data_IF_287797280004
#
_entry.id   IF_287797280004
#
_cell.length_a   1.000
_cell.length_b   1.000
_cell.length_c   1.000
_cell.angle_alpha   90.00
_cell.angle_beta   90.00
_cell.angle_gamma   90.00
#
_symmetry.space_group_name_H-M   'P 1'
#
loop_
_entity.id
_entity.type
_entity.pdbx_description
1 polymer ?
#
# COMPACT_ATOMS: atom_id res chain seq x y z
N UNK A 1 -16.80 -1.13 -9.64
CA UNK A 1 -15.98 -0.27 -8.71
C UNK A 1 -15.41 -0.63 -7.52
N UNK A 2 -14.06 -0.82 -6.79
CA UNK A 2 -14.19 -0.61 -5.74
C UNK A 2 -13.01 0.33 -4.97
N UNK A 3 -13.08 1.11 -4.35
CA UNK A 3 -12.34 1.85 -3.74
C UNK A 3 -11.81 1.71 -2.74
N UNK A 4 -10.06 1.95 -2.35
CA UNK A 4 -9.49 1.14 -1.52
C UNK A 4 -9.35 2.43 -0.31
N UNK A 5 -10.06 2.15 0.69
CA UNK A 5 -9.45 3.29 1.87
C UNK A 5 -8.92 2.00 2.89
N UNK A 6 -8.58 1.19 3.10
CA UNK A 6 -8.50 0.00 3.92
C UNK A 6 -7.13 0.51 4.61
N UNK A 7 -5.98 1.17 4.12
CA UNK A 7 -4.91 2.32 4.26
C UNK A 7 -4.35 0.99 5.70
N UNK A 8 -3.76 -0.33 5.13
CA UNK A 8 -3.45 -1.54 6.21
C UNK A 8 -1.90 -1.08 6.43
N UNK A 9 -1.62 -0.69 6.03
CA UNK A 9 0.25 -0.07 6.57
C UNK A 9 0.10 0.69 7.97
N UNK A 10 0.92 -0.11 8.99
CA UNK A 10 1.47 0.58 10.23
C UNK A 10 1.19 2.21 10.21
N UNK A 11 1.31 2.74 11.35
CA UNK A 11 1.37 4.45 11.45
C UNK A 11 0.77 5.20 10.39
N UNK A 12 0.25 4.20 9.37
CA UNK A 12 -0.24 5.42 8.28
C UNK A 12 -1.95 5.93 8.61
N UNK A 13 -1.57 7.34 8.20
CA UNK A 13 -3.40 7.39 8.21
C UNK A 13 -3.78 8.69 7.63
N UNK A 14 -3.33 9.12 6.44
CA UNK A 14 -3.68 9.84 5.23
C UNK A 14 -4.96 9.68 4.56
N UNK A 15 -5.18 8.64 4.06
CA UNK A 15 -6.54 8.12 3.65
C UNK A 15 -7.27 7.96 4.47
N UNK A 16 -7.03 7.83 5.57
CA UNK A 16 -8.36 7.98 6.65
C UNK A 16 -8.70 9.06 7.37
N UNK A 17 -8.10 10.15 6.81
CA UNK A 17 -8.15 11.70 7.47
C UNK A 17 -8.70 12.55 6.22
N UNK A 18 -8.75 12.03 4.66
CA UNK A 18 -8.69 12.97 3.40
C UNK A 18 -10.24 11.65 3.78
N UNK A 19 -10.49 10.62 3.63
CA UNK A 19 -11.96 10.00 4.08
C UNK A 19 -13.25 10.98 5.01
N UNK A 20 -12.03 11.65 6.21
CA UNK A 20 -13.16 12.16 7.27
C UNK A 20 -13.15 13.66 6.66
N UNK A 21 -12.35 14.02 5.94
CA UNK A 21 -12.56 15.86 5.29
C UNK A 21 -12.82 16.06 4.35
N UNK A 22 -13.09 15.11 3.39
CA UNK A 22 -13.44 15.31 1.91
C UNK A 22 -13.72 14.31 1.71
N UNK A 23 -15.04 13.56 2.61
CA UNK A 23 -16.17 12.39 2.08
C UNK A 23 -17.07 12.59 0.87
N UNK A 24 -17.62 13.66 0.81
CA UNK A 24 -18.41 14.50 -0.59
C UNK A 24 -17.87 13.73 -1.36
N UNK A 25 -16.51 14.65 -1.37
CA UNK A 25 -15.66 14.93 -2.82
C UNK A 25 -15.41 13.52 -3.14
N UNK A 26 -15.04 12.99 -2.37
CA UNK A 26 -14.68 11.15 -2.59
C UNK A 26 -15.63 10.85 -2.95
N UNK A 27 -16.76 10.64 -2.51
CA UNK A 27 -18.50 10.08 -3.20
C UNK A 27 -18.50 10.50 -4.61
N UNK A 28 -18.33 11.94 -4.95
CA UNK A 28 -18.80 12.49 -6.01
C UNK A 28 -17.85 11.69 -7.14
N UNK A 29 -16.51 12.03 -6.92
CA UNK A 29 -15.30 11.38 -7.56
C UNK A 29 -15.40 9.55 -7.82
N UNK A 30 -16.08 9.10 -6.62
CA UNK A 30 -16.34 7.59 -7.35
C UNK A 30 -17.70 7.30 -8.14
N UNK A 31 -18.66 8.42 -8.07
CA UNK A 31 -20.19 8.40 -9.11
C UNK A 31 -19.75 8.88 -10.20
N UNK A 32 -18.26 10.26 -10.39
CA UNK A 32 -18.20 10.29 -11.72
C UNK A 32 -17.21 8.71 -12.43
N UNK A 33 -16.37 8.28 -11.66
CA UNK A 33 -15.62 6.80 -12.17
C UNK A 33 -16.69 6.28 -12.43
N UNK A 34 -17.56 5.48 -12.00
CA UNK A 34 -18.48 4.68 -12.09
C UNK A 34 -19.14 5.01 -13.09
N UNK A 35 -19.47 6.36 -13.39
CA UNK A 35 -20.36 6.63 -14.70
C UNK A 35 -19.24 6.57 -16.21
N UNK A 36 -18.02 6.63 -16.26
CA UNK A 36 -17.38 5.90 -17.16
C UNK A 36 -17.18 4.63 -17.39
N UNK A 37 -17.59 3.67 -16.45
CA UNK A 37 -17.45 2.66 -16.38
C UNK A 37 -18.84 1.94 -16.34
N UNK A 38 -19.60 3.04 -16.86
CA UNK A 38 -20.97 2.27 -17.48
C UNK A 38 -22.13 1.57 -16.40
N UNK A 39 -21.93 2.77 -15.08
CA UNK A 39 -22.69 2.57 -14.24
C UNK A 39 -22.53 1.38 -13.49
N UNK A 40 -21.75 1.00 -13.56
CA UNK A 40 -21.41 -0.60 -12.44
C UNK A 40 -21.42 -0.17 -11.26
N UNK A 41 -21.63 -0.88 -10.45
CA UNK A 41 -22.15 -1.09 -8.96
C UNK A 41 -20.36 -0.16 -7.91
N UNK A 42 -20.46 0.37 -7.24
CA UNK A 42 -19.21 0.85 -6.58
C UNK A 42 -19.11 0.48 -4.90
N UNK A 43 -17.99 0.42 -4.54
CA UNK A 43 -17.38 -0.15 -2.97
C UNK A 43 -16.51 0.54 -2.26
N UNK A 44 -16.77 1.64 -1.52
CA UNK A 44 -16.00 1.89 -0.78
C UNK A 44 -15.39 1.17 0.40
N UNK A 45 -14.52 0.72 -0.28
CA UNK A 45 -14.23 -0.75 1.00
C UNK A 45 -13.11 -0.06 2.14
N UNK A 46 -13.57 -0.22 3.81
CA UNK A 46 -12.49 0.46 4.58
C UNK A 46 -12.38 -0.26 6.09
N UNK A 47 -11.74 0.02 6.68
CA UNK A 47 -11.25 -0.98 8.00
C UNK A 47 -12.06 -0.98 9.02
N UNK A 48 -12.35 -1.71 9.81
CA UNK A 48 -13.26 -1.53 10.94
C UNK A 48 -13.01 -0.53 12.28
N UNK A 49 -11.62 -0.38 12.10
CA UNK A 49 -10.73 0.54 13.02
C UNK A 49 -10.64 2.01 12.46
N UNK A 50 -11.61 2.42 11.61
CA UNK A 50 -11.11 3.55 11.63
C UNK A 50 -12.68 4.03 11.47
N UNK A 51 -13.82 3.95 12.40
CA UNK A 51 -14.93 4.50 12.63
C UNK A 51 -15.28 5.66 12.11
N UNK A 52 -14.40 6.85 12.15
CA UNK A 52 -14.74 7.85 11.94
C UNK A 52 -15.09 8.09 10.75
N UNK A 53 -14.15 7.52 9.80
CA UNK A 53 -14.04 7.41 8.22
C UNK A 53 -15.18 6.80 7.71
N UNK A 54 -15.54 5.69 8.63
CA UNK A 54 -16.87 5.05 7.83
C UNK A 54 -18.03 5.64 8.01
N UNK A 55 -18.15 6.46 9.45
CA UNK A 55 -19.54 7.19 9.61
C UNK A 55 -19.62 8.03 8.40
N UNK A 56 -17.75 9.14 8.26
CA UNK A 56 -18.21 10.45 7.64
C UNK A 56 -19.04 9.85 5.56
N UNK A 57 -17.92 8.83 5.29
CA UNK A 57 -18.34 8.13 3.95
C UNK A 57 -19.52 7.67 3.78
N UNK A 58 -20.16 6.86 4.94
CA UNK A 58 -21.82 6.36 4.98
C UNK A 58 -22.45 7.31 5.23
N UNK A 59 -22.42 8.93 5.56
CA UNK A 59 -23.04 9.86 5.97
C UNK A 59 -23.25 10.66 4.30
N UNK A 60 -22.01 10.98 3.84
CA UNK A 60 -21.92 11.94 2.36
C UNK A 60 -22.57 10.74 1.45
N UNK A 61 -22.29 9.03 1.43
CA UNK A 61 -23.20 8.48 0.33
C UNK A 61 -24.85 8.54 0.51
N UNK A 62 -25.16 8.43 1.49
CA UNK A 62 -26.40 8.81 2.22
C UNK A 62 -27.31 10.55 1.62
N UNK A 63 -26.38 11.19 1.86
CA UNK A 63 -26.59 12.84 1.63
C UNK A 63 -26.72 13.01 0.19
N UNK A 64 -25.56 12.28 -0.77
CA UNK A 64 -25.55 12.36 -2.17
C UNK A 64 -26.58 11.55 -2.83
N UNK A 65 -26.79 10.67 -2.43
CA UNK A 65 -27.84 10.04 -2.79
C UNK A 65 -27.90 8.94 -4.15
N UNK A 66 -26.27 9.17 -4.75
CA UNK A 66 -26.12 8.40 -5.84
C UNK A 66 -26.15 6.89 -5.46
N UNK A 67 -27.19 6.38 -6.47
CA UNK A 67 -27.27 5.07 -6.82
C UNK A 67 -26.37 4.29 -6.27
N UNK A 68 -26.27 3.15 -6.14
CA UNK A 68 -25.40 1.89 -6.28
C UNK A 68 -23.79 2.36 -5.99
N UNK A 69 -23.86 3.17 -5.29
CA UNK A 69 -22.65 3.45 -4.50
C UNK A 69 -22.73 2.55 -2.80
N UNK A 70 -21.63 2.18 -2.31
CA UNK A 70 -21.92 1.71 -0.78
C UNK A 70 -20.56 1.77 -0.21
N UNK A 71 -20.75 1.88 1.27
CA UNK A 71 -19.45 1.74 2.24
C UNK A 71 -19.27 0.62 2.57
N UNK A 72 -18.60 -0.60 2.53
CA UNK A 72 -17.91 -2.03 3.00
C UNK A 72 -17.28 -1.74 4.21
N UNK A 73 -17.45 -2.28 5.47
CA UNK A 73 -16.33 -2.44 6.36
C UNK A 73 -15.77 -3.63 6.39
N UNK A 74 -14.77 -3.57 6.18
CA UNK A 74 -13.47 -4.97 6.45
C UNK A 74 -12.96 -4.63 7.53
N UNK A 75 -12.33 -6.81 7.95
CA UNK A 75 -11.61 -6.64 9.02
C UNK A 75 -10.40 -6.24 8.77
N UNK A 76 -10.22 -5.66 10.31
CA UNK A 76 -8.66 -5.08 10.18
C UNK A 76 -8.03 -6.60 10.14
N UNK A 77 -6.39 -6.14 8.81
CA UNK A 77 -6.03 -7.27 9.11
C UNK A 77 -4.67 -6.78 7.57
N UNK A 78 -3.50 -7.05 7.79
CA UNK A 78 -2.63 -6.84 6.66
C UNK A 78 -2.49 -8.01 5.94
N UNK A 79 -2.17 -7.93 4.49
CA UNK A 79 -2.72 -6.62 3.74
C UNK A 79 -3.79 -6.70 3.62
N UNK A 80 -4.69 -5.78 4.23
CA UNK A 80 -6.36 -6.02 3.45
C UNK A 80 -6.35 -4.80 2.14
N UNK A 81 -5.75 -4.01 2.07
CA UNK A 81 -5.25 -2.97 1.50
C UNK A 81 -5.07 -3.45 -0.18
N UNK A 82 -4.00 -4.85 -0.03
CA UNK A 82 -3.49 -5.45 -1.45
C UNK A 82 -4.76 -5.62 -2.25
N UNK A 83 -4.44 -5.34 -3.46
CA UNK A 83 -5.16 -5.00 -4.33
C UNK A 83 -6.26 -6.37 -5.31
N UNK A 84 -5.08 -7.48 -5.02
CA UNK A 84 -5.74 -8.84 -5.38
C UNK A 84 -6.97 -9.05 -3.66
N UNK A 85 -6.29 -8.71 -2.55
CA UNK A 85 -6.77 -9.25 -1.58
C UNK A 85 -8.35 -8.18 -1.03
N UNK A 86 -7.81 -7.28 -1.82
CA UNK A 86 -9.16 -6.54 -1.71
C UNK A 86 -10.64 -7.13 -2.28
N UNK A 87 -10.01 -7.29 -3.54
CA UNK A 87 -11.09 -7.82 -4.71
C UNK A 87 -11.71 -9.37 -4.09
N UNK A 88 -10.81 -10.07 -3.30
CA UNK A 88 -11.19 -11.22 -3.01
C UNK A 88 -12.25 -11.25 -0.96
N UNK A 89 -11.98 -9.95 -0.35
CA UNK A 89 -12.47 -9.73 0.47
C UNK A 89 -13.98 -8.58 0.16
N UNK A 90 -13.79 -8.44 -1.05
CA UNK A 90 -15.39 -7.30 -1.62
C UNK A 90 -16.24 -8.54 -2.53
N UNK A 91 -14.93 -8.84 -3.57
CA UNK A 91 -16.43 -9.55 -4.61
C UNK A 91 -16.14 -11.04 -4.46
N UNK A 92 -15.41 -11.99 -3.59
CA UNK A 92 -15.47 -13.19 -3.69
C UNK A 92 -14.59 -13.92 -4.61
N UNK A 93 -13.70 -13.41 -5.36
CA UNK A 93 -13.50 -13.53 -6.47
C UNK A 93 -11.88 -13.32 -6.85
N UNK A 94 -10.69 -14.33 -7.08
CA UNK A 94 -9.58 -14.37 -7.57
C UNK A 94 -9.41 -13.83 -8.61
N UNK A 95 -8.53 -13.35 -8.65
CA UNK A 95 -7.49 -12.79 -9.67
C UNK A 95 -6.44 -13.66 -10.20
N UNK A 96 -6.46 -14.06 -10.74
CA UNK A 96 -5.66 -15.87 -11.57
C UNK A 96 -4.01 -14.83 -11.70
N UNK A 97 -2.83 -15.91 -11.29
CA UNK A 97 -1.47 -15.51 -11.52
C UNK A 97 -1.16 -14.54 -12.75
N UNK A 98 -0.40 -13.50 -12.86
CA UNK A 98 0.16 -13.00 -13.96
C UNK A 98 -1.46 -11.59 -14.59
N UNK A 99 -3.04 -11.99 -14.07
CA UNK A 99 -3.81 -11.76 -14.42
C UNK A 99 -4.07 -10.01 -13.48
N UNK A 100 -4.94 -9.12 -14.25
CA UNK A 100 -5.33 -8.25 -13.99
C UNK A 100 -6.23 -8.21 -12.90
N UNK A 101 -7.24 -6.95 -12.58
CA UNK A 101 -8.24 -7.11 -11.78
C UNK A 101 -8.97 -6.83 -12.87
N UNK A 102 -9.34 -6.58 -13.78
CA UNK A 102 -10.42 -6.67 -14.74
C UNK A 102 -10.88 -8.14 -15.11
N UNK A 103 -9.99 -8.79 -14.78
CA UNK A 103 -10.24 -10.10 -15.37
C UNK A 103 -10.85 -11.07 -14.54
N UNK A 104 -10.88 -10.22 -13.25
CA UNK A 104 -11.92 -10.67 -12.43
C UNK A 104 -13.44 -9.85 -12.10
N UNK A 105 -13.61 -9.04 -13.20
CA UNK A 105 -14.71 -7.96 -13.21
C UNK A 105 -14.05 -6.60 -12.04
N UNK A 106 -13.05 -6.46 -12.09
CA UNK A 106 -13.30 -5.25 -11.11
C UNK A 106 -12.29 -4.05 -11.63
N UNK A 107 -12.13 -2.81 -10.84
CA UNK A 107 -11.23 -1.97 -10.99
C UNK A 107 -11.37 -1.54 -9.49
N UNK A 108 -10.19 -1.21 -9.63
CA UNK A 108 -9.87 -0.69 -7.87
C UNK A 108 -8.66 0.73 -7.95
N UNK A 109 -9.40 1.46 -7.36
CA UNK A 109 -8.64 2.78 -6.93
C UNK A 109 -8.53 2.77 -5.54
N UNK A 110 -7.51 3.97 -5.41
CA UNK A 110 -7.33 4.61 -3.87
C UNK A 110 -8.53 5.68 -3.60
N UNK A 111 -8.83 5.97 -2.76
CA UNK A 111 -10.00 7.03 -2.39
C UNK A 111 -9.10 8.25 -2.55
N UNK A 112 -7.76 9.00 -2.44
CA UNK A 112 -7.19 9.67 -2.85
C UNK A 112 -7.44 9.61 -4.63
N UNK A 113 -7.26 8.86 -4.79
CA UNK A 113 -7.37 9.08 -6.85
C UNK A 113 -8.56 9.26 -6.93
N UNK A 114 -10.03 9.08 -5.86
CA UNK A 114 -11.41 9.46 -6.44
C UNK A 114 -11.35 10.72 -5.64
N UNK A 115 -10.50 11.16 -4.78
CA UNK A 115 -10.23 12.58 -4.46
C UNK A 115 -9.39 13.74 -5.91
N UNK A 116 -9.00 13.14 -6.28
CA UNK A 116 -7.97 13.87 -7.50
C UNK A 116 -9.18 13.79 -9.01
N UNK A 117 -9.58 12.87 -9.15
CA UNK A 117 -10.69 12.82 -9.69
C UNK A 117 -12.05 13.96 -9.80
N UNK A 118 -12.45 14.09 -8.80
CA UNK A 118 -13.34 15.01 -8.73
C UNK A 118 -13.03 16.58 -8.48
N UNK A 119 -11.83 16.58 -8.43
CA UNK A 119 -10.48 17.95 -8.17
C UNK A 119 -10.68 18.11 -10.05
N UNK A 120 -10.02 17.20 -10.48
CA UNK A 120 -9.71 17.64 -12.15
C UNK A 120 -11.39 17.64 -12.73
N UNK A 121 -11.89 16.91 -12.57
CA UNK A 121 -13.69 17.49 -13.06
C UNK A 121 -14.47 18.33 -12.68
N UNK A 122 -14.50 18.72 -11.67
CA UNK A 122 -15.57 19.47 -10.89
C UNK A 122 -14.87 21.03 -10.42
N UNK A 123 -13.36 20.65 -10.52
CA UNK A 123 -12.68 22.43 -10.04
C UNK A 123 -11.59 22.41 -10.79
N UNK A 124 -11.37 21.49 -12.35
CA UNK A 124 -10.19 22.01 -13.27
C UNK A 124 -9.12 21.92 -12.68
N UNK A 125 -8.84 21.33 -11.68
CA UNK A 125 -7.59 21.47 -10.75
C UNK A 125 -6.97 20.32 -11.08
N UNK A 126 -5.56 19.83 -11.74
CA UNK A 126 -5.01 19.15 -11.53
C UNK A 126 -4.21 18.55 -10.19
N UNK A 127 -3.87 17.59 -10.81
CA UNK A 127 -3.16 16.94 -9.04
C UNK A 127 -2.03 17.00 -9.12
N UNK A 128 -1.74 18.05 -8.16
CA UNK A 128 -0.33 18.73 -8.00
C UNK A 128 -0.12 18.76 -6.38
N UNK A 129 -1.13 18.01 -5.40
CA UNK A 129 -0.92 18.46 -4.38
C UNK A 129 -1.27 16.81 -3.60
N UNK A 130 -0.52 15.95 -2.71
CA UNK A 130 -1.51 14.96 -2.18
C UNK A 130 -1.15 15.18 -0.75
N UNK A 131 -1.60 14.13 0.22
CA UNK A 131 -1.47 14.26 1.57
C UNK A 131 -0.48 13.07 1.92
N UNK A 132 0.18 13.16 3.13
CA UNK A 132 1.69 12.15 3.24
C UNK A 132 1.45 12.49 4.95
N UNK A 133 1.34 11.10 5.52
CA UNK A 133 1.67 11.38 7.24
C UNK A 133 3.43 11.13 7.30
N UNK A 134 3.40 11.93 8.05
CA UNK A 134 4.64 12.31 8.92
C UNK A 134 4.40 11.49 10.81
N UNK A 135 5.48 10.44 10.93
CA UNK A 135 5.15 9.94 12.25
C UNK A 135 6.35 8.78 11.92
N UNK A 136 6.39 8.21 13.47
CA UNK A 136 7.48 7.32 13.47
C UNK A 136 7.64 7.33 15.30
N UNK A 137 8.67 6.44 15.80
CA UNK A 137 8.92 6.37 17.25
C UNK A 137 9.97 7.39 17.84
N UNK A 138 10.58 8.31 16.91
CA UNK A 138 11.72 9.25 17.03
C UNK A 138 10.97 10.53 17.25
N UNK A 139 9.73 10.97 16.63
CA UNK A 139 8.80 12.49 16.40
C UNK A 139 8.19 12.28 17.84
N UNK A 140 7.97 13.42 18.59
CA UNK A 140 7.15 13.88 19.58
C UNK A 140 5.88 13.86 18.70
N UNK A 141 4.95 13.39 19.41
CA UNK A 141 3.27 13.33 19.12
C UNK A 141 3.04 14.10 18.69
N UNK A 142 3.12 15.88 18.90
CA UNK A 142 2.71 16.99 18.54
C UNK A 142 3.48 17.18 17.29
N UNK A 143 4.75 16.42 16.73
CA UNK A 143 4.55 16.52 15.72
C UNK A 143 4.56 15.73 14.37
N UNK A 144 3.49 14.53 14.84
CA UNK A 144 3.18 13.45 14.12
C UNK A 144 1.59 14.05 14.03
N UNK A 145 1.52 14.19 12.28
CA UNK A 145 0.71 14.69 11.51
C UNK A 145 0.52 14.35 9.84
N UNK A 146 -0.63 14.43 9.52
CA UNK A 146 -0.89 14.57 7.86
C UNK A 146 -0.47 15.94 7.54
N UNK A 147 0.28 16.42 6.54
CA UNK A 147 0.63 16.91 5.80
C UNK A 147 -0.05 17.26 4.16
N UNK A 148 -0.91 18.46 3.72
CA UNK A 148 -0.30 18.36 2.54
C UNK A 148 0.14 19.32 1.79
N UNK A 149 1.11 18.46 0.71
CA UNK A 149 2.40 18.38 -0.11
C UNK A 149 2.18 18.95 -1.09
N UNK A 150 2.96 19.68 -2.06
CA UNK A 150 3.20 19.74 -3.56
C UNK A 150 3.93 18.48 -4.49
N UNK A 151 3.40 18.09 -5.01
CA UNK A 151 4.17 16.65 -5.45
C UNK A 151 5.91 17.51 -6.22
N UNK A 152 6.84 16.90 -6.23
CA UNK A 152 7.78 17.42 -7.04
C UNK A 152 8.64 18.26 -5.52
N UNK A 153 8.20 18.37 -4.44
CA UNK A 153 8.84 18.87 -3.22
C UNK A 153 10.10 17.58 -2.82
N UNK A 154 11.12 18.44 -2.61
CA UNK A 154 12.34 17.90 -1.76
C UNK A 154 12.02 17.21 -0.58
N UNK A 155 12.31 15.80 -0.10
CA UNK A 155 11.94 15.13 1.23
C UNK A 155 12.82 16.22 2.51
N UNK A 156 13.43 16.29 2.17
CA UNK A 156 14.69 17.51 2.89
C UNK A 156 13.65 18.95 3.61
N UNK A 157 12.84 19.42 2.39
CA UNK A 157 11.90 20.94 2.76
C UNK A 157 10.64 19.78 3.35
N UNK A 158 10.24 19.48 3.50
CA UNK A 158 8.87 18.59 3.99
C UNK A 158 9.38 18.42 5.62
N UNK A 159 10.55 17.06 6.01
CA UNK A 159 11.05 16.96 6.85
C UNK A 159 11.44 18.79 7.94
N UNK A 160 11.92 19.50 7.17
CA UNK A 160 12.34 21.07 8.01
C UNK A 160 10.55 21.39 8.61
N UNK A 161 10.13 21.23 7.60
CA UNK A 161 8.67 22.25 8.13
C UNK A 161 8.10 21.63 8.76
N UNK A 162 8.85 19.75 9.03
CA UNK A 162 7.90 18.91 10.22
C UNK A 162 8.76 18.97 11.45
N UNK A 163 9.40 19.69 11.53
CA UNK A 163 10.41 19.89 13.12
C UNK A 163 11.52 19.45 12.41
N UNK A 164 12.00 18.73 11.51
CA UNK A 164 13.42 18.42 11.46
C UNK A 164 13.67 17.04 11.19
N UNK A 165 14.73 16.47 11.18
CA UNK A 165 15.13 14.86 11.59
C UNK A 165 15.97 14.84 13.01
N UNK A 166 14.81 13.62 14.14
CA UNK A 166 15.55 13.77 15.05
C UNK A 166 17.29 13.53 15.04
N UNK A 167 17.81 14.01 16.19
CA UNK A 167 19.27 12.78 16.25
C UNK A 167 18.98 11.71 16.63
N UNK A 168 17.97 11.07 17.22
CA UNK A 168 17.64 10.06 17.24
C UNK A 168 17.44 8.72 16.59
N UNK A 169 17.24 9.48 15.11
CA UNK A 169 16.53 8.66 13.80
C UNK A 169 17.85 7.66 13.52
N UNK A 170 17.07 6.68 13.46
CA UNK A 170 18.37 5.86 13.01
C UNK A 170 17.94 5.45 11.45
N UNK A 171 16.52 5.28 11.02
CA UNK A 171 16.25 5.00 9.78
C UNK A 171 14.91 6.08 9.30
N UNK A 172 14.97 6.35 8.19
CA UNK A 172 13.94 6.99 7.45
C UNK A 172 13.12 6.19 6.31
N UNK A 173 12.26 6.20 6.33
CA UNK A 173 11.14 5.05 5.26
C UNK A 173 10.27 6.08 4.48
N UNK A 174 10.08 6.21 3.31
CA UNK A 174 8.84 6.84 2.91
C UNK A 174 8.10 5.53 2.32
N UNK A 175 6.96 5.45 2.63
CA UNK A 175 5.99 4.38 2.63
C UNK A 175 5.78 3.99 4.13
N UNK A 176 4.84 3.08 4.15
CA UNK A 176 4.64 2.50 5.23
C UNK A 176 5.94 1.46 5.93
N UNK A 177 5.84 0.48 7.11
CA UNK A 177 6.80 -0.18 7.62
C UNK A 177 7.30 -1.26 6.96
N UNK A 178 6.05 -2.14 6.02
CA UNK A 178 5.83 -3.32 5.49
C UNK A 178 6.15 -3.12 4.12
N UNK A 179 6.16 -1.95 3.70
CA UNK A 179 6.41 -2.22 2.07
C UNK A 179 7.07 -0.69 1.50
N UNK A 180 7.10 0.14 2.17
CA UNK A 180 8.31 1.23 2.10
C UNK A 180 9.18 0.91 2.71
N UNK A 181 10.02 1.95 1.75
CA UNK A 181 11.67 1.74 1.14
C UNK A 181 12.45 2.72 2.21
N UNK A 182 13.44 2.50 3.07
CA UNK A 182 14.58 3.03 3.57
C UNK A 182 15.09 3.97 2.45
N UNK A 183 15.18 5.41 2.69
CA UNK A 183 16.07 6.68 1.98
C UNK A 183 16.90 7.10 2.73
N UNK A 184 18.07 7.39 1.66
CA UNK A 184 19.60 7.95 2.50
C UNK A 184 20.08 9.14 1.59
N UNK A 185 18.86 9.58 0.87
CA UNK A 185 19.35 10.61 0.71
C UNK A 185 17.63 11.38 0.51
N UNK A 186 17.83 12.92 1.38
CA UNK A 186 16.64 13.64 1.48
C UNK A 186 16.31 14.53 0.67
N UNK A 187 17.23 14.39 -0.74
CA UNK A 187 16.84 15.67 -1.72
C UNK A 187 15.78 14.96 -2.83
N UNK A 188 15.56 13.46 -2.42
CA UNK A 188 14.62 12.93 -3.05
C UNK A 188 13.10 13.89 -3.28
N UNK A 189 12.42 13.61 -4.48
CA UNK A 189 11.30 14.46 -4.85
C UNK A 189 9.66 13.58 -4.33
N UNK A 190 9.07 14.32 -3.64
CA UNK A 190 7.72 13.52 -3.57
C UNK A 190 6.95 13.45 -4.79
N UNK A 191 6.27 12.28 -4.83
CA UNK A 191 5.78 11.68 -6.19
C UNK A 191 4.22 11.76 -5.97
N UNK A 192 3.64 11.44 -6.61
CA UNK A 192 1.55 11.01 -6.53
C UNK A 192 1.27 10.17 -5.93
N UNK A 193 2.92 9.10 -5.46
CA UNK A 193 2.48 7.67 -4.73
C UNK A 193 2.92 8.22 -3.01
N UNK A 194 3.63 9.16 -3.21
CA UNK A 194 3.94 9.30 -1.98
C UNK A 194 3.16 9.41 -0.40
N UNK A 195 3.16 8.52 0.65
CA UNK A 195 2.11 8.32 1.50
C UNK A 195 2.61 8.53 2.70
N UNK A 196 3.74 8.59 2.98
CA UNK A 196 4.37 8.61 4.37
C UNK A 196 5.64 8.65 4.43
N UNK A 197 6.31 9.50 5.56
CA UNK A 197 7.74 9.89 5.71
C UNK A 197 7.55 9.34 7.70
N UNK A 198 8.27 7.53 7.89
CA UNK A 198 8.49 7.57 8.83
C UNK A 198 9.91 7.81 9.55
N UNK A 199 10.13 8.32 10.70
CA UNK A 199 10.85 8.49 11.54
C UNK A 199 11.20 7.24 12.42
N UNK A 200 12.64 6.20 12.19
CA UNK A 200 12.35 5.22 13.71
C UNK A 200 13.89 4.99 13.59
N UNK A 201 14.00 5.05 15.19
CA UNK A 201 14.75 4.87 16.06
C UNK A 201 15.72 3.48 16.03
N UNK A 202 16.96 3.36 16.38
CA UNK A 202 17.58 2.18 16.40
C UNK A 202 16.99 1.03 17.29
N UNK A 203 16.16 1.46 18.11
CA UNK A 203 15.62 0.24 19.03
C UNK A 203 14.23 -0.31 17.68
N UNK A 204 13.70 0.58 17.46
CA UNK A 204 12.44 -0.26 16.47
C UNK A 204 13.35 -0.93 14.84
N UNK A 205 14.38 -0.36 14.80
CA UNK A 205 14.54 -0.63 13.13
C UNK A 205 15.97 -1.78 13.86
N UNK A 206 16.52 -2.48 14.91
CA UNK A 206 17.39 -2.77 15.05
C UNK A 206 16.64 -4.55 14.44
N UNK A 207 17.51 -5.07 13.75
CA UNK A 207 17.57 -6.71 12.82
C UNK A 207 18.37 -7.34 13.63
N UNK A 208 17.91 -8.58 14.42
CA UNK A 208 18.77 -9.59 14.90
C UNK A 208 19.37 -9.98 13.70
N UNK A 209 20.68 -11.03 13.98
CA UNK A 209 21.09 -11.42 13.07
C UNK A 209 20.70 -12.57 12.59
N UNK A 210 20.59 -13.03 11.07
CA UNK A 210 20.33 -13.65 10.54
C UNK A 210 20.67 -15.23 10.71
N UNK A 211 20.03 -15.91 10.85
CA UNK A 211 20.64 -17.88 11.44
C UNK A 211 19.27 -18.62 9.84
N UNK A 212 20.74 -19.69 10.61
CA UNK A 212 19.86 -20.86 10.01
C UNK A 212 18.52 -21.07 9.70
N UNK A 213 18.00 -21.62 8.77
CA UNK A 213 16.82 -21.78 8.75
C UNK A 213 16.26 -22.94 9.31
N UNK A 214 15.19 -22.27 10.47
CA UNK A 214 15.02 -23.49 10.80
C UNK A 214 13.60 -24.77 10.58
N UNK A 215 13.23 -24.22 9.56
CA UNK A 215 11.81 -25.19 8.70
C UNK A 215 10.75 -24.59 9.46
N UNK A 216 10.32 -23.89 10.03
CA UNK A 216 9.39 -23.93 11.18
C UNK A 216 7.94 -23.74 9.77
N UNK A 217 7.97 -23.24 8.63
CA UNK A 217 6.30 -22.96 8.03
C UNK A 217 6.31 -21.79 8.01
N UNK A 218 6.29 -20.70 9.36
CA UNK A 218 5.90 -19.33 9.59
C UNK A 218 5.59 -18.32 8.75
N UNK A 219 6.89 -18.40 7.23
CA UNK A 219 6.98 -17.74 6.51
C UNK A 219 5.71 -18.34 5.35
N UNK A 220 5.42 -19.73 5.06
CA UNK A 220 4.63 -19.69 4.10
C UNK A 220 3.04 -19.44 4.67
N UNK A 221 2.98 -20.05 5.73
CA UNK A 221 1.85 -19.07 6.93
C UNK A 221 0.78 -18.01 6.63
N UNK A 222 2.31 -17.20 6.86
CA UNK A 222 2.19 -15.75 6.83
C UNK A 222 2.06 -15.06 5.30
N UNK A 223 2.20 -15.79 4.48
CA UNK A 223 2.15 -15.68 3.07
C UNK A 223 0.40 -15.28 2.15
N UNK A 224 0.25 -14.24 1.92
CA UNK A 224 -1.48 -13.45 1.60
C UNK A 224 -1.38 -14.64 0.63
N UNK A 225 -0.28 -14.81 -0.35
CA UNK A 225 -0.54 -15.27 -1.51
C UNK A 225 0.03 -17.03 -1.90
N UNK A 226 0.22 -17.12 -0.83
CA UNK A 226 -0.09 -18.86 -0.69
C UNK A 226 1.74 -19.48 -1.23
N UNK A 227 2.59 -18.40 -1.16
CA UNK A 227 3.57 -19.07 -2.15
C UNK A 227 4.77 -19.43 -0.75
N UNK A 228 5.72 -19.82 -1.25
CA UNK A 228 6.41 -20.76 -0.48
C UNK A 228 8.38 -19.75 -0.54
N UNK A 229 7.98 -18.96 0.74
CA UNK A 229 9.19 -17.81 0.74
C UNK A 229 9.98 -18.08 1.17
N UNK A 230 10.49 -19.64 1.88
CA UNK A 230 11.55 -20.30 2.43
C UNK A 230 12.04 -20.97 0.85
N UNK A 231 11.56 -21.86 0.27
CA UNK A 231 11.98 -21.87 -1.09
C UNK A 231 12.09 -21.00 -1.87
N UNK A 232 11.35 -19.80 -2.15
CA UNK A 232 11.83 -18.94 -3.01
C UNK A 232 13.02 -18.39 -2.52
N UNK A 233 13.68 -18.27 -1.75
CA UNK A 233 14.80 -17.43 -0.74
C UNK A 233 16.17 -18.47 -1.40
N UNK A 234 15.88 -19.58 -0.63
CA UNK A 234 16.57 -21.05 -1.66
C UNK A 234 17.16 -20.97 -2.79
N UNK A 235 15.88 -21.16 -3.77
CA UNK A 235 16.21 -21.06 -5.40
C UNK A 235 17.06 -19.54 -6.14
N UNK A 236 16.46 -18.52 -5.32
CA UNK A 236 17.15 -17.12 -5.57
C UNK A 236 18.58 -16.95 -5.15
N UNK A 237 19.03 -17.53 -4.05
CA UNK A 237 20.57 -17.80 -3.79
C UNK A 237 21.36 -18.53 -4.22
N UNK A 238 20.75 -19.34 -5.03
CA UNK A 238 21.35 -20.33 -5.90
C UNK A 238 20.93 -20.27 -7.54
N UNK A 239 20.64 -18.75 -7.59
CA UNK A 239 20.76 -18.17 -9.40
C UNK A 239 19.38 -19.29 -9.97
N UNK A 240 18.67 -20.19 -9.55
CA UNK A 240 17.61 -20.69 -10.13
C UNK A 240 16.42 -20.38 -10.77
N UNK A 241 16.35 -18.98 -11.52
CA UNK A 241 15.05 -18.62 -12.32
C UNK A 241 14.47 -19.29 -12.58
N UNK A 242 14.21 -20.54 -13.69
CA UNK A 242 13.38 -21.13 -14.27
C UNK A 242 12.43 -21.97 -13.18
N UNK A 243 13.10 -22.31 -11.83
CA UNK A 243 12.11 -22.93 -10.88
C UNK A 243 11.43 -21.45 -9.92
N UNK A 244 12.17 -20.51 -9.41
CA UNK A 244 11.63 -19.53 -8.96
C UNK A 244 10.59 -19.62 -10.07
N UNK A 245 10.42 -19.04 -11.87
CA UNK A 245 9.04 -18.90 -12.60
C UNK A 245 7.83 -20.18 -12.12
N UNK A 246 8.25 -20.79 -12.27
CA UNK A 246 7.44 -22.53 -11.86
C UNK A 246 6.98 -22.46 -10.96
N UNK A 247 7.64 -21.76 -9.82
CA UNK A 247 7.15 -21.21 -8.12
C UNK A 247 6.27 -19.81 -8.01
N UNK A 248 6.02 -19.54 -9.04
CA UNK A 248 5.28 -18.23 -8.98
C UNK A 248 5.46 -17.47 -8.33
N UNK A 249 7.13 -16.48 -8.23
CA UNK A 249 7.72 -15.66 -7.69
C UNK A 249 7.12 -14.17 -8.11
N UNK A 250 6.56 -14.16 -9.54
CA UNK A 250 5.91 -13.28 -9.74
C UNK A 250 4.62 -12.66 -9.06
N UNK A 251 3.70 -13.52 -8.75
CA UNK A 251 2.84 -13.26 -7.70
C UNK A 251 3.33 -12.42 -5.97
N UNK A 252 4.46 -12.67 -6.05
CA UNK A 252 4.63 -11.91 -4.78
C UNK A 252 4.15 -10.32 -4.87
N UNK A 253 3.72 -10.07 -3.98
CA UNK A 253 3.09 -8.65 -3.74
C UNK A 253 4.19 -8.06 -3.30
N UNK A 254 5.68 -8.42 -2.70
CA UNK A 254 5.82 -7.57 -1.75
C UNK A 254 6.02 -7.15 -0.28
N UNK A 255 4.60 -7.88 0.02
CA UNK A 255 4.33 -7.03 1.42
C UNK A 255 4.62 -7.11 2.87
N UNK A 256 6.05 -8.21 3.09
CA UNK A 256 7.11 -8.36 3.92
C UNK A 256 6.68 -9.25 5.05
N UNK A 257 4.97 -9.67 5.14
CA UNK A 257 4.82 -10.55 5.68
C UNK A 257 5.64 -12.04 6.35
N UNK A 258 6.45 -12.63 5.25
CA UNK A 258 7.41 -13.90 5.37
C UNK A 258 8.97 -13.07 6.28
N UNK A 259 9.06 -12.09 6.23
CA UNK A 259 10.14 -11.52 6.75
C UNK A 259 9.96 -10.87 8.04
N UNK A 260 8.88 -10.42 8.08
CA UNK A 260 8.56 -10.72 9.58
C UNK A 260 8.43 -11.07 10.64
N UNK A 261 7.24 -12.33 10.12
CA UNK A 261 7.68 -13.42 11.21
C UNK A 261 8.59 -14.53 11.17
N UNK A 262 9.91 -14.37 10.53
CA UNK A 262 10.99 -15.01 10.57
C UNK A 262 11.52 -15.06 12.05
N UNK A 263 11.49 -16.06 13.08
CA UNK A 263 12.14 -16.19 13.67
C UNK A 263 13.54 -16.46 13.81
N UNK A 264 14.37 -16.32 12.82
CA UNK A 264 15.76 -17.10 12.38
C UNK A 264 16.16 -15.87 11.82
N UNK A 265 15.56 -14.59 11.81
CA UNK A 265 15.94 -13.27 11.19
C UNK A 265 16.34 -12.77 9.52
N UNK A 266 15.61 -13.82 8.83
CA UNK A 266 16.61 -14.26 7.39
C UNK A 266 15.75 -12.95 6.98
N UNK A 267 16.41 -12.12 5.77
CA UNK A 267 15.53 -11.13 4.88
C UNK A 267 15.16 -11.98 3.80
N UNK A 268 14.48 -12.61 3.56
CA UNK A 268 13.45 -13.20 2.90
C UNK A 268 13.18 -11.99 1.95
N UNK A 269 12.35 -10.99 2.05
CA UNK A 269 11.76 -10.65 1.31
C UNK A 269 12.43 -9.47 0.50
N UNK A 270 13.92 -9.48 0.78
CA UNK A 270 15.40 -8.89 0.11
C UNK A 270 15.73 -9.51 -0.88
N UNK A 271 16.02 -10.69 -0.70
CA UNK A 271 16.37 -11.75 -1.82
C UNK A 271 15.11 -11.88 -2.92
N UNK A 272 14.38 -12.27 -2.38
CA UNK A 272 12.69 -12.87 -3.10
C UNK A 272 12.53 -11.42 -4.12
N UNK A 273 12.38 -10.14 -3.42
CA UNK A 273 12.61 -8.82 -4.39
C UNK A 273 13.53 -8.63 -5.63
N UNK A 274 14.91 -8.77 -5.31
CA UNK A 274 15.74 -9.09 -6.74
C UNK A 274 15.42 -9.98 -7.19
N UNK A 275 15.55 -11.30 -6.70
CA UNK A 275 15.23 -12.55 -7.81
C UNK A 275 14.25 -12.51 -8.62
N UNK A 276 12.75 -11.88 -7.94
CA UNK A 276 11.48 -11.39 -8.74
C UNK A 276 11.80 -10.32 -9.78
N UNK A 277 12.58 -9.07 -9.73
CA UNK A 277 12.83 -8.21 -10.55
C UNK A 277 13.63 -8.89 -11.95
N UNK A 278 14.55 -9.68 -11.34
CA UNK A 278 15.78 -10.50 -12.69
C UNK A 278 14.69 -11.93 -13.40
N UNK A 279 13.99 -12.63 -12.36
CA UNK A 279 12.73 -13.24 -12.85
C UNK A 279 11.67 -12.45 -14.26
N UNK A 280 11.24 -11.21 -13.86
CA UNK A 280 10.38 -10.43 -14.61
C UNK A 280 10.83 -9.94 -16.09
N UNK A 281 12.55 -9.92 -15.58
CA UNK A 281 12.74 -9.14 -17.15
C UNK A 281 13.25 -10.29 -17.97
N UNK A 282 13.47 -11.66 -17.43
CA UNK A 282 13.22 -12.60 -17.98
C UNK A 282 12.34 -12.91 -18.80
N UNK A 283 11.10 -13.10 -18.79
CA UNK A 283 9.84 -12.81 -19.09
C UNK A 283 9.63 -12.04 -20.24
N UNK A 284 9.76 -11.01 -19.31
CA UNK A 284 9.46 -9.98 -20.68
C UNK A 284 10.37 -9.68 -22.01
N UNK A 285 11.68 -10.02 -21.78
CA UNK A 285 12.36 -10.84 -22.59
C UNK A 285 12.42 -11.51 -23.81
N UNK A 286 11.46 -12.28 -23.53
CA UNK A 286 10.18 -13.46 -24.26
C UNK A 286 9.78 -13.19 -25.61
N UNK A 287 9.49 -13.61 -26.75
CA UNK A 287 9.14 -13.40 -28.07
C UNK A 287 7.59 -13.09 -27.74
N UNK A 288 7.02 -11.98 -27.71
CA UNK A 288 5.24 -12.05 -27.03
C UNK A 288 4.87 -13.29 -28.55
N UNK A 289 4.06 -14.59 -28.38
CA UNK A 289 3.83 -15.05 -29.26
C UNK A 289 2.30 -14.81 -29.47
#
# INVERSE_FOLDING_TARGET
>A
LILNGAECEPFLTSDNRIMIERSREIVVGAAIMKMVLGNCPAVIAIEENKPEAIKAMSEAVSELGYSGIEVMTLKKKYPQGGEKQLINAVMRREVKSGGLPISAGAVVQNVATSLAVYEAVQKNKPLVTNTMTITGDCLDPEAQHNYLFRIGMPLSYIAQYAGGVPEKCAKIVSGGPMMGKAISNMDACTVKGSSSLLYLSQAFTKRGEASYCIRCGKCADACPMGLEPFLLNKLAKHGRMDELEANAIQDCISCGCCQYTCPANIPLLDTINIAKGDVMRIIKSRPKN
#
